data_IF_206482180536
#
_entry.id   IF_206482180536
#
_cell.length_a   1.000
_cell.length_b   1.000
_cell.length_c   1.000
_cell.angle_alpha   90.00
_cell.angle_beta   90.00
_cell.angle_gamma   90.00
#
_symmetry.space_group_name_H-M   'P 1'
#
loop_
_entity.id
_entity.type
_entity.pdbx_description
1 polymer ?
#
# COMPACT_ATOMS: atom_id res chain seq x y z
N UNK A 1 0.26 12.02 41.00
CA UNK A 1 0.60 12.57 40.00
C UNK A 1 0.28 11.47 38.96
N UNK A 2 0.04 11.85 37.60
CA UNK A 2 -0.13 10.86 36.35
C UNK A 2 1.59 10.42 36.09
N UNK A 3 1.44 9.52 35.77
CA UNK A 3 2.45 8.55 35.59
C UNK A 3 2.41 9.51 34.16
N UNK A 4 3.99 8.83 33.39
CA UNK A 4 4.48 9.25 32.28
C UNK A 4 3.52 8.61 31.47
N UNK A 5 3.44 7.54 31.37
CA UNK A 5 2.37 6.46 30.34
C UNK A 5 0.90 7.14 30.54
N UNK A 6 0.64 7.62 31.65
CA UNK A 6 -0.94 8.10 31.54
C UNK A 6 -0.72 9.95 30.84
N UNK A 7 0.08 10.35 31.03
CA UNK A 7 0.15 11.22 30.21
C UNK A 7 0.51 11.71 28.50
N UNK A 8 1.18 10.42 28.24
CA UNK A 8 1.36 10.18 27.16
C UNK A 8 -0.08 9.33 26.31
N UNK A 9 -0.56 8.77 26.70
CA UNK A 9 -2.16 8.29 26.99
C UNK A 9 -2.98 9.29 26.32
N UNK A 10 -3.11 10.74 27.53
CA UNK A 10 -4.12 11.26 27.71
C UNK A 10 -3.23 11.89 26.05
N UNK A 11 -2.37 12.69 26.29
CA UNK A 11 -1.90 13.11 24.95
C UNK A 11 -2.60 13.01 23.70
N UNK A 12 -2.18 11.13 23.36
CA UNK A 12 -3.00 10.10 22.20
C UNK A 12 -4.26 10.42 22.59
N UNK A 13 -5.11 10.47 22.98
CA UNK A 13 -6.74 10.78 23.03
C UNK A 13 -7.10 12.08 22.74
N UNK A 14 -6.15 13.00 23.07
CA UNK A 14 -6.46 14.30 22.77
C UNK A 14 -6.46 14.82 21.60
N UNK A 15 -5.37 13.73 20.37
CA UNK A 15 -4.81 14.21 19.45
C UNK A 15 -5.74 13.25 18.56
N UNK A 16 -6.35 12.36 18.68
CA UNK A 16 -7.55 11.74 17.83
C UNK A 16 -8.46 12.67 17.55
N UNK A 17 -9.35 13.03 19.20
CA UNK A 17 -10.02 14.17 19.18
C UNK A 17 -9.75 15.49 18.49
N UNK A 18 -8.77 16.05 18.38
CA UNK A 18 -7.92 17.22 17.53
C UNK A 18 -8.64 16.76 16.02
N UNK A 19 -8.06 15.24 15.70
CA UNK A 19 -7.98 15.21 14.41
C UNK A 19 -9.79 15.40 13.46
N UNK A 20 -10.43 14.70 15.06
CA UNK A 20 -11.79 14.41 14.21
C UNK A 20 -13.05 16.06 14.59
N UNK A 21 -12.12 16.60 14.76
CA UNK A 21 -12.44 18.01 15.12
C UNK A 21 -12.10 18.92 13.48
N UNK A 22 -11.00 18.39 13.07
CA UNK A 22 -10.05 19.23 12.16
C UNK A 22 -10.99 18.86 10.95
N UNK A 23 -11.61 17.16 10.83
CA UNK A 23 -12.49 16.54 10.24
C UNK A 23 -13.93 17.32 9.87
N UNK A 24 -14.24 17.75 10.77
CA UNK A 24 -15.55 18.08 10.93
C UNK A 24 -15.87 19.60 10.92
N UNK A 25 -14.88 20.10 10.82
CA UNK A 25 -14.60 21.55 10.66
C UNK A 25 -14.43 21.75 9.29
N UNK A 26 -13.68 21.06 8.62
CA UNK A 26 -13.53 21.10 7.35
C UNK A 26 -14.83 20.84 6.69
N UNK A 27 -15.86 19.53 7.21
CA UNK A 27 -16.77 19.37 6.60
C UNK A 27 -18.15 20.72 6.40
N UNK A 28 -17.82 20.85 8.16
CA UNK A 28 -19.13 21.87 8.62
C UNK A 28 -18.89 23.19 8.26
N UNK A 29 -17.86 23.78 8.36
CA UNK A 29 -16.93 25.24 8.20
C UNK A 29 -16.14 25.57 7.32
N UNK A 30 -16.80 25.37 6.00
CA UNK A 30 -15.48 25.65 4.98
C UNK A 30 -14.91 26.97 4.90
N UNK A 31 -15.79 27.97 5.34
CA UNK A 31 -15.47 29.10 4.70
C UNK A 31 -14.38 30.32 5.45
N UNK A 32 -13.67 29.18 6.57
CA UNK A 32 -12.75 30.16 7.37
C UNK A 32 -11.75 29.14 7.84
N UNK A 33 -10.81 29.20 8.05
CA UNK A 33 -9.76 28.11 8.25
C UNK A 33 -9.94 27.79 9.90
N UNK A 34 -9.90 26.16 9.93
CA UNK A 34 -9.77 25.61 10.93
C UNK A 34 -9.45 26.10 12.40
N UNK A 35 -9.37 26.52 13.72
CA UNK A 35 -8.74 27.08 14.32
C UNK A 35 -8.63 28.84 14.49
N UNK A 36 -8.92 29.66 13.54
CA UNK A 36 -8.85 30.74 13.40
C UNK A 36 -10.24 31.90 13.19
N UNK A 37 -11.16 31.22 13.55
CA UNK A 37 -12.58 32.29 13.65
C UNK A 37 -12.45 32.09 14.82
N UNK A 38 -13.03 33.28 15.76
CA UNK A 38 -13.58 33.29 17.63
C UNK A 38 -15.14 33.02 17.04
N UNK A 39 -15.70 32.22 18.10
CA UNK A 39 -17.07 32.25 18.03
C UNK A 39 -16.98 30.85 16.88
N UNK A 40 -16.61 30.10 16.54
CA UNK A 40 -16.93 29.20 15.86
C UNK A 40 -16.80 27.81 16.86
N UNK A 41 -18.03 27.60 17.29
CA UNK A 41 -17.62 26.28 18.42
C UNK A 41 -17.23 25.50 18.52
N UNK A 42 -16.34 24.60 16.24
CA UNK A 42 -15.36 23.70 16.30
C UNK A 42 -14.07 24.41 16.42
N UNK A 43 -14.03 25.72 15.98
CA UNK A 43 -12.61 26.12 16.11
C UNK A 43 -11.90 26.59 17.50
N UNK A 44 -13.28 26.69 18.56
CA UNK A 44 -13.02 27.10 19.91
C UNK A 44 -12.63 25.80 20.42
N UNK A 45 -13.09 24.51 19.77
CA UNK A 45 -12.62 23.26 20.37
C UNK A 45 -10.97 22.63 19.99
N UNK A 46 -10.72 23.19 18.74
CA UNK A 46 -9.48 23.11 18.22
C UNK A 46 -8.41 23.93 19.25
N UNK A 47 -8.13 24.83 19.34
CA UNK A 47 -7.80 25.67 19.69
C UNK A 47 -7.61 24.95 21.64
N UNK A 48 -8.88 24.69 21.95
CA UNK A 48 -8.83 24.00 23.39
C UNK A 48 -7.61 22.95 23.45
N UNK A 49 -8.11 21.74 22.37
CA UNK A 49 -7.08 20.08 22.58
C UNK A 49 -5.56 20.92 21.85
N UNK A 50 -5.67 22.10 21.26
CA UNK A 50 -4.38 22.26 20.75
C UNK A 50 -3.03 22.99 22.41
N UNK A 51 -4.07 23.08 22.55
CA UNK A 51 -3.54 24.19 24.25
C UNK A 51 -3.10 22.98 25.63
N UNK A 52 -4.36 21.81 25.66
CA UNK A 52 -4.04 20.90 26.24
C UNK A 52 -2.82 20.02 25.86
N UNK A 53 -2.56 19.73 24.32
CA UNK A 53 -1.03 18.97 23.97
C UNK A 53 -0.46 20.11 24.20
N UNK A 54 -0.31 21.30 23.98
CA UNK A 54 1.34 21.73 24.57
C UNK A 54 1.54 21.69 25.49
N UNK A 55 0.16 21.66 26.77
CA UNK A 55 0.73 21.28 28.25
C UNK A 55 1.08 19.94 28.51
N UNK A 56 0.74 19.16 27.66
CA UNK A 56 1.13 18.15 28.09
C UNK A 56 2.53 17.24 27.32
N UNK A 57 2.73 18.16 25.98
CA UNK A 57 4.22 17.85 25.87
C UNK A 57 5.02 18.45 26.82
N UNK A 58 4.59 19.78 27.66
CA UNK A 58 5.83 20.68 28.46
C UNK A 58 5.68 19.87 29.99
N UNK A 59 4.65 19.09 30.18
CA UNK A 59 4.67 18.02 31.09
C UNK A 59 5.82 17.18 31.04
N UNK A 60 5.36 16.30 29.34
CA UNK A 60 6.47 15.23 29.64
C UNK A 60 7.35 16.01 29.36
N UNK A 61 7.61 17.00 28.43
CA UNK A 61 9.58 17.32 28.59
C UNK A 61 10.27 17.80 29.86
N UNK A 62 9.09 18.29 31.09
CA UNK A 62 9.60 18.15 33.13
C UNK A 62 9.78 16.63 33.27
N UNK A 63 8.99 15.69 33.09
CA UNK A 63 9.28 14.66 33.13
C UNK A 63 10.96 14.13 32.88
N UNK A 64 11.46 14.14 31.19
CA UNK A 64 12.67 13.42 31.22
C UNK A 64 13.70 14.63 31.56
N UNK A 65 13.33 15.68 32.11
CA UNK A 65 14.16 16.81 32.66
C UNK A 65 14.51 16.16 34.76
N UNK A 66 13.51 15.82 35.22
CA UNK A 66 13.08 15.52 36.38
C UNK A 66 13.83 13.88 36.60
N UNK A 67 14.18 13.28 35.56
CA UNK A 67 14.53 12.14 36.06
C UNK A 67 15.72 12.18 35.24
N UNK A 68 16.68 12.94 34.88
CA UNK A 68 17.82 12.88 34.74
C UNK A 68 19.01 13.43 36.19
N UNK A 69 18.06 14.08 37.37
CA UNK A 69 18.36 14.26 38.53
C UNK A 69 18.59 13.12 39.62
N UNK A 70 17.76 11.58 38.96
CA UNK A 70 18.00 10.52 40.07
C UNK A 70 18.86 10.03 39.64
N UNK A 71 19.69 9.14 40.79
CA UNK A 71 20.91 8.18 40.66
C UNK A 71 19.96 7.33 39.66
N UNK A 72 20.29 7.02 38.43
CA UNK A 72 19.66 6.58 37.18
C UNK A 72 19.67 4.94 37.91
N UNK A 73 18.15 4.19 38.14
CA UNK A 73 18.56 2.93 38.28
C UNK A 73 18.94 2.34 37.22
N UNK A 74 19.79 1.20 37.34
CA UNK A 74 20.17 0.29 36.19
C UNK A 74 19.79 0.31 35.03
N UNK A 75 18.10 0.05 34.94
CA UNK A 75 17.35 0.03 33.98
C UNK A 75 17.22 0.88 33.04
N UNK A 76 18.02 2.51 33.53
CA UNK A 76 17.87 4.00 32.75
C UNK A 76 19.17 3.87 32.27
N UNK A 77 20.19 3.33 33.02
CA UNK A 77 21.44 3.53 32.71
C UNK A 77 21.88 2.38 31.16
N UNK A 78 21.32 1.25 31.28
CA UNK A 78 21.19 0.52 30.08
C UNK A 78 20.36 1.03 29.06
N UNK A 79 19.40 1.66 29.70
CA UNK A 79 18.54 2.72 28.08
C UNK A 79 19.63 3.51 27.73
N UNK A 80 20.00 4.39 28.19
CA UNK A 80 21.05 5.52 27.82
C UNK A 80 22.26 4.96 27.03
N UNK A 81 22.98 3.96 27.75
CA UNK A 81 24.22 3.39 26.92
C UNK A 81 23.41 2.65 25.03
N UNK A 82 22.08 2.53 25.32
CA UNK A 82 21.64 1.34 23.99
C UNK A 82 21.05 2.85 23.10
N UNK A 83 20.74 4.34 23.49
CA UNK A 83 20.48 4.94 22.87
C UNK A 83 20.10 5.88 21.50
N UNK A 84 19.54 5.26 20.45
CA UNK A 84 19.82 5.67 19.03
C UNK A 84 19.77 6.91 18.65
N UNK A 85 20.27 7.89 18.23
CA UNK A 85 20.63 9.44 17.92
C UNK A 85 19.92 9.47 16.43
N UNK A 86 19.30 10.56 16.69
CA UNK A 86 18.91 11.12 15.17
C UNK A 86 18.96 12.90 15.12
N UNK A 87 19.58 12.84 13.64
CA UNK A 87 19.71 14.10 12.89
C UNK A 87 18.12 14.94 13.39
N UNK A 88 18.17 16.42 13.66
CA UNK A 88 17.62 17.27 14.17
C UNK A 88 16.33 17.35 12.65
N UNK A 89 16.51 17.04 11.78
CA UNK A 89 16.09 17.55 10.82
C UNK A 89 15.23 16.05 10.35
N UNK A 90 15.37 15.21 10.51
CA UNK A 90 14.76 13.78 9.99
C UNK A 90 12.99 13.57 10.46
N UNK A 91 12.33 13.40 9.38
CA UNK A 91 11.31 12.91 9.46
C UNK A 91 10.73 12.09 10.35
N UNK A 92 9.30 12.23 10.56
CA UNK A 92 9.20 10.67 11.48
C UNK A 92 9.38 9.49 10.91
N UNK A 93 9.22 9.49 9.85
CA UNK A 93 8.99 7.97 8.91
C UNK A 93 10.17 7.89 8.90
N UNK A 94 11.34 8.65 8.59
CA UNK A 94 12.72 8.37 8.42
C UNK A 94 13.40 7.88 9.46
N UNK A 95 12.96 8.47 10.37
CA UNK A 95 13.20 8.35 12.07
C UNK A 95 12.81 6.86 12.21
N UNK A 96 12.07 6.69 12.11
CA UNK A 96 11.01 4.87 12.52
C UNK A 96 12.37 3.78 11.43
N UNK A 97 12.42 4.04 10.13
CA UNK A 97 13.32 3.43 9.14
C UNK A 97 14.82 3.42 9.94
N UNK A 98 14.79 4.84 10.30
CA UNK A 98 16.63 4.83 10.62
C UNK A 98 17.03 3.66 12.16
N UNK A 99 15.64 4.17 13.10
CA UNK A 99 15.71 2.86 14.02
C UNK A 99 15.79 1.55 13.26
N UNK A 100 14.56 1.11 12.94
CA UNK A 100 14.88 -0.80 12.35
C UNK A 100 15.90 -1.14 11.61
N UNK A 101 16.74 0.33 10.88
CA UNK A 101 18.20 -0.46 10.82
C UNK A 101 19.30 -0.10 11.63
N UNK A 102 19.16 0.37 12.54
CA UNK A 102 20.39 0.79 13.83
C UNK A 102 20.07 0.00 15.01
N UNK A 103 18.71 -0.17 15.27
CA UNK A 103 18.31 -1.42 16.38
C UNK A 103 18.90 -2.94 16.62
N UNK A 104 19.33 -3.08 17.12
CA UNK A 104 19.91 -4.47 17.03
C UNK A 104 18.89 -5.57 18.01
N UNK A 105 19.73 -6.70 17.80
CA UNK A 105 18.72 -7.81 18.90
C UNK A 105 19.83 -7.96 20.20
N UNK A 106 20.98 -7.40 20.29
CA UNK A 106 21.92 -6.98 21.20
C UNK A 106 20.91 -6.36 21.86
N UNK A 107 20.85 -5.09 21.20
CA UNK A 107 20.30 -3.95 22.53
C UNK A 107 18.84 -4.10 22.59
N UNK A 108 18.13 -5.11 22.52
CA UNK A 108 17.14 -5.50 22.86
C UNK A 108 17.31 -6.53 24.20
N UNK A 109 18.37 -7.17 23.68
CA UNK A 109 18.58 -8.05 24.86
C UNK A 109 19.00 -7.48 26.17
N UNK A 110 19.78 -6.25 25.68
CA UNK A 110 20.38 -5.41 27.15
C UNK A 110 19.01 -5.00 28.02
N UNK A 111 18.56 -4.52 26.78
CA UNK A 111 17.14 -3.80 27.50
C UNK A 111 16.03 -4.45 28.35
N UNK A 112 15.82 -5.50 27.89
CA UNK A 112 15.02 -6.95 28.67
C UNK A 112 15.89 -7.49 29.75
N UNK A 113 16.53 -7.71 29.86
CA UNK A 113 18.06 -8.19 31.05
C UNK A 113 17.66 -7.15 31.97
N UNK A 114 17.22 -6.25 31.74
CA UNK A 114 17.63 -5.01 32.26
C UNK A 114 16.20 -4.51 32.87
N UNK A 115 15.42 -5.52 32.70
CA UNK A 115 13.97 -5.08 33.35
C UNK A 115 12.67 -4.73 32.44
N UNK A 116 13.29 -3.77 31.46
CA UNK A 116 12.54 -3.02 30.10
C UNK A 116 11.72 -4.32 29.75
N UNK A 117 10.12 -3.94 29.52
CA UNK A 117 9.24 -4.49 28.81
C UNK A 117 8.92 -4.22 27.14
N UNK A 118 8.63 -5.55 26.22
CA UNK A 118 8.98 -4.65 24.57
C UNK A 118 7.95 -3.64 24.99
N UNK A 119 6.77 -3.09 25.45
CA UNK A 119 5.98 -2.36 25.62
C UNK A 119 6.69 -1.09 26.04
N UNK A 120 7.27 -0.77 26.91
CA UNK A 120 8.11 0.04 27.33
C UNK A 120 9.31 0.64 26.22
N UNK A 121 9.97 -0.58 25.70
CA UNK A 121 10.87 -0.28 24.97
C UNK A 121 10.42 0.43 23.83
N UNK A 122 9.65 0.06 22.93
CA UNK A 122 8.66 0.67 22.09
C UNK A 122 8.42 2.15 22.20
N UNK A 123 7.88 2.23 23.23
CA UNK A 123 7.59 3.49 23.41
C UNK A 123 8.45 5.15 23.79
N UNK A 124 9.47 4.11 24.45
CA UNK A 124 10.73 5.17 24.75
C UNK A 124 11.27 5.12 23.52
N UNK A 125 11.75 4.27 22.52
CA UNK A 125 11.91 4.51 21.04
C UNK A 125 11.08 5.27 19.92
N UNK A 126 9.30 5.65 20.36
CA UNK A 126 8.68 6.19 20.00
C UNK A 126 8.44 5.51 18.72
N UNK A 127 8.02 4.12 18.50
CA UNK A 127 8.15 3.46 17.14
C UNK A 127 6.54 3.02 17.01
N UNK A 128 5.89 3.19 15.96
CA UNK A 128 4.50 1.94 15.99
C UNK A 128 4.70 0.63 16.34
N UNK A 129 3.57 0.32 16.70
CA UNK A 129 3.65 -1.06 16.81
C UNK A 129 4.01 -1.79 16.08
N UNK A 130 3.00 -1.65 14.98
CA UNK A 130 4.01 -2.36 13.61
C UNK A 130 4.71 -2.37 13.19
N UNK A 131 6.14 -1.47 13.27
CA UNK A 131 7.16 -1.25 12.73
C UNK A 131 8.30 -2.09 14.51
N UNK A 132 7.54 -2.43 15.10
CA UNK A 132 8.50 -3.05 16.00
C UNK A 132 7.93 -4.30 16.08
N UNK A 133 6.68 -4.55 16.05
CA UNK A 133 6.41 -6.10 15.40
C UNK A 133 7.13 -6.55 14.42
N UNK A 134 7.42 -5.66 13.36
CA UNK A 134 7.82 -6.30 11.91
C UNK A 134 9.65 -6.79 12.22
N UNK A 135 9.92 -5.78 13.23
CA UNK A 135 11.65 -5.92 13.78
C UNK A 135 11.80 -7.38 14.43
N UNK A 136 11.07 -7.61 15.27
CA UNK A 136 11.07 -8.68 16.20
C UNK A 136 10.68 -9.84 15.08
N UNK A 137 9.99 -9.94 14.17
CA UNK A 137 9.81 -11.05 13.31
C UNK A 137 10.78 -11.19 12.95
N UNK A 138 11.94 -10.29 12.29
CA UNK A 138 12.19 -10.08 11.00
C UNK A 138 13.69 -10.88 12.20
N UNK A 139 14.14 -10.77 13.27
CA UNK A 139 15.24 -10.92 14.70
C UNK A 139 14.20 -12.19 15.00
N UNK A 140 13.60 -12.85 14.66
CA UNK A 140 12.69 -14.55 15.50
C UNK A 140 12.02 -13.94 16.71
N UNK A 141 11.98 -12.81 17.29
CA UNK A 141 11.62 -12.39 18.66
C UNK A 141 10.22 -12.48 18.46
N UNK A 142 9.23 -13.07 17.59
CA UNK A 142 8.16 -12.65 17.32
C UNK A 142 7.48 -13.73 16.37
N UNK A 143 6.44 -14.77 16.18
CA UNK A 143 5.53 -15.49 15.70
C UNK A 143 4.68 -15.41 15.73
N UNK A 144 4.29 -15.35 13.90
CA UNK A 144 2.82 -14.96 13.56
C UNK A 144 2.26 -15.74 12.30
N UNK A 145 1.49 -15.78 11.86
CA UNK A 145 1.01 -15.72 11.00
C UNK A 145 0.58 -14.62 9.83
N UNK A 146 1.20 -14.90 8.88
CA UNK A 146 1.08 -13.29 8.30
C UNK A 146 -0.64 -13.54 7.31
N UNK A 147 -1.56 -12.42 8.06
CA UNK A 147 -2.85 -12.30 6.98
C UNK A 147 -2.30 -11.02 6.08
N UNK A 148 -3.32 -11.86 5.01
CA UNK A 148 -3.32 -10.88 3.09
C UNK A 148 -4.51 -10.32 3.45
N UNK A 149 -4.13 -8.78 2.96
CA UNK A 149 -5.66 -8.12 2.40
C UNK A 149 -5.19 -7.85 1.03
N UNK A 150 -6.46 -7.95 0.47
CA UNK A 150 -6.72 -7.11 -0.87
C UNK A 150 -7.32 -5.89 -0.54
N UNK A 151 -6.92 -4.80 -0.65
CA UNK A 151 -7.69 -3.22 -0.51
C UNK A 151 -8.00 -2.49 -1.47
N UNK A 152 -9.29 -2.39 -2.22
CA UNK A 152 -9.53 -1.12 -2.76
C UNK A 152 -10.00 -0.31 -2.93
N UNK A 153 -9.41 0.80 -3.97
CA UNK A 153 -9.39 2.07 -3.19
C UNK A 153 -10.27 3.01 -3.99
N UNK A 154 -10.98 4.12 -3.95
CA UNK A 154 -11.91 4.60 -4.50
C UNK A 154 -11.66 5.20 -5.78
N UNK A 155 -10.32 5.48 -6.25
CA UNK A 155 -9.94 5.10 -7.65
C UNK A 155 -9.55 4.11 -8.32
N UNK A 156 -10.16 2.76 -7.98
CA UNK A 156 -10.48 1.64 -8.15
C UNK A 156 -8.83 1.01 -8.61
N UNK A 157 -8.18 1.30 -7.84
CA UNK A 157 -6.85 0.70 -7.45
C UNK A 157 -6.83 -0.69 -6.72
N UNK A 158 -5.92 -1.75 -7.18
CA UNK A 158 -6.04 -2.94 -6.12
C UNK A 158 -4.65 -2.78 -5.19
N UNK A 159 -4.59 -3.06 -3.78
CA UNK A 159 -3.48 -3.15 -2.90
C UNK A 159 -3.41 -4.50 -2.50
N UNK A 160 -2.41 -5.05 -2.01
CA UNK A 160 -2.12 -6.45 -1.49
C UNK A 160 -1.42 -5.95 0.13
N UNK A 161 -1.97 -6.16 0.97
CA UNK A 161 -0.74 -5.83 2.10
C UNK A 161 -0.61 -7.28 2.81
N UNK A 162 0.67 -7.92 3.20
CA UNK A 162 1.16 -8.49 4.60
C UNK A 162 1.03 -7.90 5.96
N UNK A 163 0.14 -7.87 6.75
CA UNK A 163 0.10 -7.47 8.25
C UNK A 163 -0.30 -8.53 8.90
N UNK A 164 0.15 -8.04 10.27
CA UNK A 164 -0.02 -9.23 11.34
C UNK A 164 -1.29 -9.01 11.86
N UNK A 165 -1.82 -8.03 12.06
CA UNK A 165 -3.41 -7.91 13.01
C UNK A 165 -4.23 -7.39 11.68
N UNK A 166 -5.46 -7.37 11.36
CA UNK A 166 -6.33 -6.66 10.68
C UNK A 166 -6.58 -5.25 10.59
N UNK A 167 -6.33 -4.75 12.30
CA UNK A 167 -6.21 -3.30 12.47
C UNK A 167 -5.21 -2.55 11.84
N UNK A 168 -4.37 -3.44 11.71
CA UNK A 168 -2.58 -2.65 11.16
C UNK A 168 -2.78 -2.18 9.59
N UNK A 169 -4.20 -2.15 8.51
CA UNK A 169 -4.48 -2.18 7.42
C UNK A 169 -4.75 -1.10 7.40
N UNK A 170 -5.69 0.02 8.18
CA UNK A 170 -5.93 1.27 8.24
C UNK A 170 -4.98 1.81 8.82
N UNK A 171 -3.77 1.61 9.55
CA UNK A 171 -2.33 2.31 9.83
C UNK A 171 -1.66 2.42 8.76
N UNK A 172 -1.39 1.03 7.84
CA UNK A 172 -1.19 1.77 6.41
C UNK A 172 -1.18 1.93 5.21
N UNK A 173 -2.91 1.66 5.41
CA UNK A 173 -3.42 2.78 4.30
C UNK A 173 -2.80 4.18 4.40
N UNK A 174 -3.15 4.42 6.01
CA UNK A 174 -3.06 6.16 5.72
C UNK A 174 -1.76 6.29 5.58
N UNK A 175 -0.95 5.73 6.28
CA UNK A 175 1.01 5.66 5.95
C UNK A 175 1.14 5.87 4.38
N UNK A 176 0.19 5.33 3.43
CA UNK A 176 0.26 5.15 2.03
C UNK A 176 -0.43 6.55 1.00
N UNK A 177 -1.64 6.85 2.50
CA UNK A 177 -2.18 8.11 2.02
C UNK A 177 -3.23 7.87 0.75
N UNK A 178 -3.59 6.63 1.23
CA UNK A 178 -4.93 5.86 0.15
C UNK A 178 -6.44 6.21 0.63
N UNK A 179 -7.21 6.68 0.11
CA UNK A 179 -8.50 5.93 0.58
C UNK A 179 -9.24 5.10 0.29
N UNK A 180 -9.77 4.10 1.13
CA UNK A 180 -9.97 2.77 0.95
C UNK A 180 -11.48 3.35 0.72
N UNK A 181 -12.07 2.44 -0.19
CA UNK A 181 -13.17 1.65 -0.77
C UNK A 181 -13.86 0.84 -0.02
N UNK A 182 -13.26 -0.61 -0.15
CA UNK A 182 -13.02 -1.63 0.36
C UNK A 182 -11.94 -2.34 0.90
N UNK A 183 -11.93 -3.47 1.51
CA UNK A 183 -11.25 -4.50 1.62
C UNK A 183 -11.99 -5.99 2.08
N UNK A 184 -10.62 -7.00 1.69
CA UNK A 184 -11.28 -8.44 1.83
C UNK A 184 -10.08 -9.09 2.35
N UNK A 185 -10.26 -10.26 3.19
CA UNK A 185 -9.20 -10.89 3.56
C UNK A 185 -8.81 -12.24 2.41
N UNK A 186 -7.80 -12.36 1.73
CA UNK A 186 -6.84 -13.54 0.81
C UNK A 186 -7.10 -14.77 1.37
N UNK A 187 -7.86 -15.58 1.25
CA UNK A 187 -7.63 -16.90 2.15
C UNK A 187 -6.69 -17.58 1.17
N UNK A 188 -5.53 -18.38 2.18
CA UNK A 188 -4.31 -19.11 1.72
C UNK A 188 -4.42 -20.30 0.14
N UNK A 189 -5.74 -20.50 0.43
CA UNK A 189 -6.31 -21.23 -0.64
C UNK A 189 -6.40 -20.64 -1.88
N UNK A 190 -6.60 -18.83 -2.56
CA UNK A 190 -6.14 -18.16 -3.40
C UNK A 190 -5.33 -17.69 -3.47
N UNK A 191 -4.12 -18.10 -3.07
CA UNK A 191 -2.51 -17.10 -3.33
C UNK A 191 -1.92 -17.84 -4.55
N UNK A 192 -2.09 -18.73 -4.93
CA UNK A 192 -1.75 -19.32 -6.10
C UNK A 192 -2.36 -18.53 -7.41
N UNK A 193 -3.43 -18.19 -6.84
CA UNK A 193 -4.76 -17.80 -8.67
C UNK A 193 -4.39 -16.33 -8.98
N UNK A 194 -3.86 -15.76 -7.63
CA UNK A 194 -3.33 -14.19 -7.96
C UNK A 194 -1.83 -13.96 -8.80
N UNK A 195 -1.86 -13.14 -9.73
CA UNK A 195 -0.83 -13.51 -10.18
C UNK A 195 -0.18 -11.47 -10.11
N UNK A 196 0.98 -11.20 -9.82
CA UNK A 196 2.01 -9.88 -9.90
C UNK A 196 3.50 -10.29 -10.85
N UNK A 197 3.35 -8.91 -11.81
CA UNK A 197 4.32 -8.72 -12.37
C UNK A 197 5.48 -7.88 -11.58
N UNK A 198 6.52 -8.90 -11.13
CA UNK A 198 7.77 -8.29 -10.23
C UNK A 198 8.70 -8.39 -10.32
N UNK A 199 9.85 -8.07 -10.31
CA UNK A 199 11.52 -7.62 -10.79
C UNK A 199 11.55 -8.55 -12.11
N UNK A 200 10.98 -7.56 -13.54
CA UNK A 200 10.77 -8.14 -14.03
C UNK A 200 9.68 -9.39 -14.36
N UNK A 201 9.79 -10.65 -14.41
CA UNK A 201 8.61 -11.88 -14.15
C UNK A 201 7.36 -11.74 -13.94
N UNK A 202 6.42 -12.41 -13.76
CA UNK A 202 5.15 -12.82 -13.37
C UNK A 202 5.15 -13.57 -12.38
N UNK A 203 4.65 -13.71 -10.94
CA UNK A 203 4.96 -14.26 -9.67
C UNK A 203 3.88 -14.37 -8.99
N UNK A 204 3.39 -15.50 -8.39
CA UNK A 204 1.58 -15.72 -7.95
C UNK A 204 2.23 -14.67 -6.52
N UNK A 205 1.14 -14.34 -6.15
CA UNK A 205 0.70 -13.51 -4.84
C UNK A 205 1.66 -14.94 -3.72
N UNK A 206 1.47 -15.83 -3.64
CA UNK A 206 2.43 -17.09 -2.62
C UNK A 206 3.79 -16.56 -2.76
N UNK A 207 4.28 -17.23 -3.79
CA UNK A 207 5.76 -16.60 -4.15
C UNK A 207 6.27 -14.92 -3.58
N UNK A 208 5.37 -13.94 -3.71
CA UNK A 208 5.52 -12.60 -3.34
C UNK A 208 5.78 -12.53 -2.11
N UNK A 209 4.71 -13.20 -1.51
CA UNK A 209 4.30 -13.41 -0.03
C UNK A 209 5.82 -13.82 0.82
N UNK A 210 6.42 -15.09 0.11
CA UNK A 210 7.45 -15.74 0.71
C UNK A 210 8.40 -14.79 0.57
N UNK A 211 8.92 -14.08 0.18
CA UNK A 211 9.78 -12.95 0.10
C UNK A 211 9.53 -11.63 0.15
N UNK A 212 8.20 -11.12 0.60
CA UNK A 212 7.92 -9.80 0.65
C UNK A 212 7.81 -9.81 2.56
N UNK A 213 8.79 -8.73 2.80
CA UNK A 213 8.52 -7.97 4.53
C UNK A 213 6.91 -8.02 4.81
N UNK A 214 6.82 -7.59 5.87
CA UNK A 214 5.08 -6.84 6.56
C UNK A 214 5.53 -5.43 5.87
N UNK A 215 3.81 -5.45 5.15
CA UNK A 215 3.90 -3.94 4.96
C UNK A 215 2.74 -3.99 3.48
N UNK A 216 2.81 -3.13 2.75
CA UNK A 216 2.86 -3.30 1.14
C UNK A 216 3.50 -4.12 0.22
N UNK A 217 2.91 -5.26 -0.47
CA UNK A 217 3.38 -6.31 -1.25
C UNK A 217 3.30 -6.28 -2.49
N UNK A 218 2.14 -5.18 -2.69
CA UNK A 218 2.13 -5.18 -4.41
C UNK A 218 0.17 -4.16 -4.36
N UNK A 219 0.46 -3.73 -6.08
CA UNK A 219 -0.38 -2.69 -6.73
C UNK A 219 -0.89 -3.80 -7.78
N UNK A 220 -2.45 -3.53 -8.22
CA UNK A 220 -2.83 -4.15 -9.44
C UNK A 220 -3.45 -2.67 -9.95
N UNK A 221 -3.55 -2.77 -11.33
CA UNK A 221 -4.48 -1.83 -11.95
C UNK A 221 -5.30 -2.53 -12.60
N UNK A 222 -6.68 -2.97 -12.02
CA UNK A 222 -7.33 -3.71 -12.67
C UNK A 222 -8.24 -2.94 -13.81
N UNK A 223 -7.48 -3.16 -15.13
CA UNK A 223 -8.22 -2.74 -16.30
C UNK A 223 -8.42 -4.25 -17.18
N UNK A 224 -9.32 -4.71 -17.55
CA UNK A 224 -10.39 -5.26 -18.28
C UNK A 224 -9.84 -6.62 -18.26
N UNK A 225 -10.77 -7.57 -18.78
CA UNK A 225 -10.87 -9.27 -18.90
C UNK A 225 -10.45 -9.29 -20.33
N UNK A 226 -9.73 -11.01 -20.51
CA UNK A 226 -10.31 -11.42 -22.12
C UNK A 226 -8.97 -10.56 -22.95
N UNK A 227 -7.51 -10.59 -23.04
CA UNK A 227 -6.56 -10.72 -24.10
C UNK A 227 -5.57 -11.76 -23.70
N UNK A 228 -4.98 -11.99 -25.29
CA UNK A 228 -4.54 -13.13 -24.85
C UNK A 228 -3.30 -12.47 -25.56
N UNK A 229 -1.90 -13.31 -25.56
CA UNK A 229 -0.56 -12.74 -26.74
C UNK A 229 -0.48 -13.80 -27.64
N UNK A 230 0.02 -13.33 -28.63
CA UNK A 230 0.88 -14.49 -29.90
C UNK A 230 2.24 -13.98 -30.00
N UNK A 231 2.92 -14.39 -30.77
CA UNK A 231 4.34 -14.34 -31.46
C UNK A 231 4.39 -14.30 -32.22
N UNK A 232 4.57 -13.61 -33.61
CA UNK A 232 5.94 -13.75 -34.75
C UNK A 232 6.90 -12.94 -34.67
N UNK A 233 8.16 -13.10 -33.89
CA UNK A 233 8.93 -12.39 -33.28
C UNK A 233 8.80 -11.09 -32.60
N UNK A 234 8.83 -10.82 -31.63
CA UNK A 234 8.17 -9.71 -30.61
C UNK A 234 6.88 -9.38 -30.66
N UNK A 235 6.72 -8.98 -29.11
CA UNK A 235 5.04 -8.96 -28.48
C UNK A 235 4.21 -8.47 -29.41
N UNK A 236 3.26 -9.01 -29.88
CA UNK A 236 2.15 -8.52 -30.83
C UNK A 236 0.62 -8.59 -30.00
N UNK A 237 -0.25 -8.53 -29.38
CA UNK A 237 -1.10 -8.50 -28.52
C UNK A 237 -2.74 -9.31 -29.54
N UNK A 238 -3.19 -10.06 -29.20
CA UNK A 238 -4.13 -10.91 -29.98
C UNK A 238 -5.60 -11.20 -29.01
N UNK A 239 -7.18 -10.85 -29.49
CA UNK A 239 -8.12 -11.56 -29.24
C UNK A 239 -8.67 -12.78 -30.00
N UNK A 240 -9.26 -13.18 -29.79
CA UNK A 240 -9.86 -14.53 -30.30
C UNK A 240 -11.76 -13.52 -30.11
N UNK A 241 -12.44 -13.81 -31.35
CA UNK A 241 -13.45 -12.94 -31.14
C UNK A 241 -15.19 -14.22 -31.44
N UNK A 242 -15.61 -14.66 -30.52
CA UNK A 242 -16.08 -15.85 -30.80
C UNK A 242 -17.64 -15.40 -31.19
N UNK A 243 -18.49 -14.38 -31.17
CA UNK A 243 -19.71 -13.70 -31.72
C UNK A 243 -20.04 -13.18 -30.66
N UNK A 244 -19.49 -13.43 -29.40
CA UNK A 244 -20.89 -13.18 -28.21
C UNK A 244 -19.87 -12.22 -27.30
N UNK A 245 -18.57 -12.18 -27.34
CA UNK A 245 -17.59 -11.26 -26.51
C UNK A 245 -17.16 -9.97 -27.03
N UNK A 246 -18.69 -9.00 -26.95
CA UNK A 246 -18.05 -7.63 -28.49
C UNK A 246 -17.82 -7.06 -27.05
N UNK A 247 -18.04 -6.84 -26.39
CA UNK A 247 -17.43 -5.83 -25.05
C UNK A 247 -15.54 -6.05 -24.99
N UNK A 248 -14.95 -6.99 -25.25
CA UNK A 248 -13.82 -7.15 -25.28
C UNK A 248 -13.06 -6.76 -26.62
N UNK A 249 -14.06 -6.87 -27.54
CA UNK A 249 -13.67 -6.07 -28.74
C UNK A 249 -13.60 -4.96 -29.00
N UNK A 250 -14.38 -4.75 -28.39
CA UNK A 250 -14.68 -2.97 -27.84
C UNK A 250 -13.42 -2.55 -27.16
N UNK A 251 -12.95 -2.73 -26.47
CA UNK A 251 -12.09 -2.88 -25.44
C UNK A 251 -10.68 -3.01 -25.97
N UNK A 252 -10.46 -4.06 -26.75
CA UNK A 252 -9.00 -4.33 -27.50
C UNK A 252 -9.34 -2.73 -28.92
N UNK A 253 -10.39 -2.91 -29.00
CA UNK A 253 -10.23 -1.88 -30.35
C UNK A 253 -9.56 -0.33 -30.00
N UNK A 254 -9.90 0.21 -28.70
CA UNK A 254 -9.91 1.68 -28.42
C UNK A 254 -8.49 2.10 -29.07
N UNK A 255 -8.86 3.43 -29.42
CA UNK A 255 -10.03 4.33 -29.03
C UNK A 255 -11.32 4.14 -30.54
N UNK A 256 -11.06 2.99 -30.92
CA UNK A 256 -11.57 2.79 -32.13
C UNK A 256 -13.05 2.69 -32.46
N UNK A 257 -14.44 2.98 -32.74
CA UNK A 257 -15.37 2.48 -32.46
C UNK A 257 -15.83 1.84 -33.41
N UNK A 258 -15.95 0.44 -32.67
CA UNK A 258 -16.86 -0.79 -33.11
C UNK A 258 -18.07 -1.07 -33.68
N UNK A 259 -18.77 -1.04 -34.36
CA UNK A 259 -19.97 -1.07 -35.20
C UNK A 259 -20.28 -2.76 -35.39
N UNK A 260 -21.59 -3.01 -34.43
CA UNK A 260 -22.14 -4.49 -35.23
C UNK A 260 -23.24 -4.21 -36.19
N UNK A 261 -22.24 -5.06 -37.36
CA UNK A 261 -22.87 -5.50 -38.63
C UNK A 261 -24.18 -5.90 -38.62
N UNK A 262 -25.28 -5.83 -39.01
CA UNK A 262 -26.59 -6.30 -38.79
C UNK A 262 -26.67 -7.45 -39.51
N UNK A 263 -25.54 -8.32 -40.36
CA UNK A 263 -25.55 -9.57 -40.85
C UNK A 263 -24.24 -10.18 -40.08
N UNK A 264 -24.79 -11.70 -39.49
CA UNK A 264 -23.78 -12.38 -39.27
C UNK A 264 -22.83 -11.95 -38.13
N UNK A 265 -23.66 -11.72 -36.94
CA UNK A 265 -22.51 -11.32 -35.93
C UNK A 265 -21.03 -10.57 -36.20
N UNK A 266 -21.11 -10.11 -37.10
CA UNK A 266 -19.97 -9.28 -37.32
C UNK A 266 -19.30 -7.69 -36.96
N UNK A 267 -18.67 -7.48 -36.74
CA UNK A 267 -17.98 -6.00 -36.11
C UNK A 267 -17.34 -5.09 -37.30
N UNK A 268 -17.35 -4.11 -37.51
CA UNK A 268 -16.36 -3.36 -38.11
C UNK A 268 -16.10 -1.86 -37.25
N UNK A 269 -14.58 -1.95 -37.95
CA UNK A 269 -14.53 -0.84 -37.11
C UNK A 269 -12.92 0.03 -38.63
N UNK A 270 -13.18 1.61 -38.56
CA UNK A 270 -12.50 2.23 -39.06
C UNK A 270 -11.09 2.74 -38.21
N UNK A 271 -10.17 2.74 -38.77
CA UNK A 271 -8.36 3.13 -38.49
C UNK A 271 -8.05 4.10 -39.19
N UNK A 272 -6.77 4.65 -38.93
CA UNK A 272 -6.23 5.71 -39.71
C UNK A 272 -5.42 4.69 -40.63
N UNK A 273 -5.18 3.77 -40.73
CA UNK A 273 -5.01 2.50 -41.58
C UNK A 273 -5.90 2.23 -42.41
N UNK A 274 -6.88 2.24 -42.40
CA UNK A 274 -8.14 1.95 -43.15
C UNK A 274 -9.03 1.10 -42.28
N UNK A 275 -10.29 0.18 -42.92
CA UNK A 275 -11.09 -0.17 -41.92
C UNK A 275 -11.54 -1.76 -42.20
N UNK A 276 -11.27 -2.21 -41.04
CA UNK A 276 -11.41 -4.20 -40.42
C UNK A 276 -12.94 -4.24 -40.23
N UNK A 277 -13.04 -5.44 -40.64
CA UNK A 277 -14.23 -5.96 -40.39
C UNK A 277 -14.31 -7.37 -39.87
N UNK A 278 -14.49 -7.62 -38.89
CA UNK A 278 -14.27 -9.28 -37.99
C UNK A 278 -15.17 -9.79 -37.55
N UNK A 279 -15.08 -11.32 -38.17
CA UNK A 279 -16.10 -12.05 -38.45
C UNK A 279 -15.73 -13.28 -37.08
N UNK A 280 -17.13 -14.16 -36.61
CA UNK A 280 -16.73 -15.22 -35.32
C UNK A 280 -15.84 -16.09 -35.84
N UNK A 281 -15.37 -16.73 -35.19
CA UNK A 281 -13.84 -17.54 -35.08
C UNK A 281 -12.62 -17.00 -35.55
N UNK A 282 -12.63 -15.83 -36.15
CA UNK A 282 -11.43 -14.80 -36.41
C UNK A 282 -10.39 -14.22 -35.37
N UNK A 283 -9.34 -14.08 -35.51
CA UNK A 283 -8.50 -13.52 -34.58
C UNK A 283 -8.27 -12.26 -34.87
N UNK A 284 -8.43 -11.40 -33.95
CA UNK A 284 -7.55 -9.98 -34.64
C UNK A 284 -6.22 -9.87 -33.50
N UNK A 285 -5.19 -9.29 -34.41
CA UNK A 285 -3.89 -9.35 -33.80
C UNK A 285 -4.00 -7.57 -34.12
N UNK A 286 -3.13 -7.03 -32.72
CA UNK A 286 -2.51 -5.64 -32.63
C UNK A 286 -1.08 -5.72 -32.58
N UNK A 287 -0.35 -4.40 -33.34
CA UNK A 287 1.19 -4.35 -33.58
C UNK A 287 1.52 -3.63 -32.78
N UNK A 288 2.77 -3.44 -32.45
CA UNK A 288 3.33 -2.44 -31.81
C UNK A 288 2.83 -0.88 -32.32
N UNK A 289 2.61 -0.64 -33.49
CA UNK A 289 2.28 0.65 -34.15
C UNK A 289 0.70 0.87 -34.45
N UNK A 290 -0.11 0.08 -33.14
CA UNK A 290 -1.30 0.09 -32.89
C UNK A 290 -1.90 0.25 -34.45
N UNK A 291 -1.33 -1.24 -35.60
CA UNK A 291 -2.22 -1.86 -36.54
C UNK A 291 -2.52 -2.80 -36.19
N UNK A 292 -3.75 -3.57 -36.79
CA UNK A 292 -4.62 -4.12 -37.00
C UNK A 292 -4.46 -5.21 -37.58
N UNK A 293 -4.70 -6.71 -37.66
CA UNK A 293 -4.42 -7.43 -38.95
C UNK A 293 -5.63 -8.84 -38.03
N UNK A 294 -6.64 -8.59 -39.13
CA UNK A 294 -7.47 -9.67 -38.84
C UNK A 294 -6.31 -11.20 -39.57
N UNK A 295 -6.72 -12.53 -38.70
CA UNK A 295 -6.12 -13.73 -39.43
C UNK A 295 -7.61 -14.56 -39.20
N UNK A 296 -8.08 -15.45 -40.43
CA UNK A 296 -8.59 -16.64 -39.48
C UNK A 296 -7.78 -17.74 -38.84
N UNK A 297 -8.64 -18.82 -37.85
CA UNK A 297 -8.14 -19.51 -37.72
C UNK A 297 -6.25 -20.45 -37.76
N UNK A 298 -6.83 -20.74 -38.79
CA UNK A 298 -5.35 -21.29 -39.60
C UNK A 298 -4.38 -20.77 -40.56
N UNK A 299 -4.85 -19.32 -40.94
CA UNK A 299 -3.94 -18.20 -40.93
C UNK A 299 -3.02 -18.27 -39.91
N UNK A 300 -3.48 -17.94 -38.71
CA UNK A 300 -3.06 -17.32 -37.86
C UNK A 300 -2.25 -18.67 -36.84
N UNK A 301 -2.55 -19.81 -37.33
CA UNK A 301 -1.63 -21.00 -36.20
C UNK A 301 -0.30 -21.16 -37.05
N UNK A 302 -0.50 -20.82 -38.79
CA UNK A 302 0.41 -21.04 -39.32
C UNK A 302 1.47 -19.62 -39.36
N UNK A 303 1.29 -18.54 -39.36
CA UNK A 303 1.88 -17.47 -38.83
C UNK A 303 2.84 -16.95 -37.61
N UNK A 304 1.42 -17.47 -36.83
CA UNK A 304 1.64 -17.23 -34.61
C UNK A 304 1.75 -18.43 -34.37
N UNK A 305 2.64 -18.34 -33.21
CA UNK A 305 2.77 -19.39 -32.49
C UNK A 305 2.21 -18.46 -31.32
N UNK A 306 0.85 -18.90 -29.95
CA UNK A 306 0.45 -18.39 -29.02
C UNK A 306 1.55 -18.60 -28.12
N UNK A 307 2.07 -17.55 -27.49
CA UNK A 307 3.32 -17.42 -26.29
C UNK A 307 2.44 -16.98 -25.32
N UNK A 308 1.88 -17.55 -24.25
CA UNK A 308 1.74 -17.60 -22.81
C UNK A 308 2.89 -16.16 -21.82
N UNK A 309 2.57 -15.06 -22.84
CA UNK A 309 3.78 -13.97 -22.35
C UNK A 309 2.31 -12.94 -22.17
N UNK A 310 1.84 -12.73 -21.10
CA UNK A 310 1.39 -11.96 -19.92
C UNK A 310 2.63 -11.07 -20.18
N UNK A 311 2.80 -9.66 -20.20
CA UNK A 311 3.64 -8.03 -19.18
C UNK A 311 3.28 -7.58 -19.95
N UNK A 312 3.20 -6.52 -19.37
CA UNK A 312 3.02 -5.36 -18.09
C UNK A 312 2.36 -5.44 -16.82
N UNK A 313 1.67 -6.04 -15.37
CA UNK A 313 1.47 -5.13 -15.11
C UNK A 313 2.51 -4.33 -13.50
N UNK A 314 2.04 -3.06 -13.78
CA UNK A 314 2.97 -2.50 -13.18
C UNK A 314 3.36 -2.55 -11.08
N UNK A 315 3.90 -3.80 -10.92
CA UNK A 315 4.66 -3.05 -9.81
C UNK A 315 5.98 -1.96 -9.67
N UNK A 316 5.58 -0.83 -9.50
CA UNK A 316 6.60 -0.14 -8.98
C UNK A 316 7.29 -0.21 -7.46
N UNK A 317 7.90 -1.33 -7.21
CA UNK A 317 8.28 -1.49 -5.82
C UNK A 317 9.51 -1.02 -6.05
N UNK A 318 9.80 0.34 -5.65
CA UNK A 318 11.11 0.79 -4.86
C UNK A 318 11.18 0.45 -3.69
N UNK A 319 11.71 -0.21 -3.34
CA UNK A 319 12.93 -0.95 -1.76
C UNK A 319 13.94 -1.35 -1.96
N UNK A 320 15.13 -0.72 -3.29
CA UNK A 320 16.45 -1.11 -3.38
C UNK A 320 16.66 0.67 -2.78
N UNK A 321 16.92 0.20 -1.47
CA UNK A 321 17.97 1.06 -0.90
C UNK A 321 19.30 0.80 -0.96
N UNK A 322 19.82 1.37 -1.97
CA UNK A 322 21.46 0.99 -2.58
C UNK A 322 22.00 1.93 -1.60
N UNK A 323 23.25 1.99 -0.79
CA UNK A 323 24.18 2.21 -0.46
C UNK A 323 23.74 3.47 0.22
#
# INVERSE_FOLDING_TARGET
>A
MKTLREIKKEKQSVMIILAELYEEHDLSFPDHKAGSKIGCPVCDQIVTCTSVIKRLENEIATYGKSQRSEPGSAKNKVLEENKILHSENMEDMERVLHWERVFTKRMYQDLTSAGWTSAEIRDNYDIPDFFFKRWKYKHELYVAVPLIYRVKTVDERVFFYKVFLEKDIFFLTHLDNLLIDRYDRVEKENWTDIYFWHQGAYRTLHQVILNSEFGKIGETVVRLHNVQYCKRKEAEQVIFYDGDNKADIDAFCEPHEVVALKKKKKLHFSTNYGSVTLGPGEFLVRDMTNRFYRYTKDEFHQMYELTENKHDMGLISEATYHG
#
